data_IF_975699229214
#
_entry.id   IF_975699229214
#
_cell.length_a   1.000
_cell.length_b   1.000
_cell.length_c   1.000
_cell.angle_alpha   90.00
_cell.angle_beta   90.00
_cell.angle_gamma   90.00
#
_symmetry.space_group_name_H-M   'P 1'
#
loop_
_entity.id
_entity.type
_entity.pdbx_description
1 polymer ?
#
# COMPACT_ATOMS: atom_id res chain seq x y z
N UNK A 1 7.47 6.13 -18.96
CA UNK A 1 8.03 7.24 -18.28
C UNK A 1 9.61 6.61 -17.80
N UNK A 2 10.89 6.61 -17.95
CA UNK A 2 12.31 6.19 -17.75
C UNK A 2 12.56 6.97 -16.61
N UNK A 3 12.29 6.22 -15.58
CA UNK A 3 12.49 7.34 -13.79
C UNK A 3 14.12 6.75 -13.92
N UNK A 4 14.40 5.76 -14.73
CA UNK A 4 16.10 5.13 -14.56
C UNK A 4 17.22 6.63 -14.26
N UNK A 5 16.94 7.78 -14.46
CA UNK A 5 17.87 9.15 -14.57
C UNK A 5 17.29 9.66 -13.59
N UNK A 6 16.23 9.94 -12.88
CA UNK A 6 16.55 10.54 -11.37
C UNK A 6 16.70 10.47 -10.47
N UNK A 7 17.79 10.97 -9.93
CA UNK A 7 18.83 10.79 -8.91
C UNK A 7 18.51 11.82 -7.13
N UNK A 8 17.42 12.85 -7.56
CA UNK A 8 17.31 13.37 -6.52
C UNK A 8 15.82 13.78 -6.27
N UNK A 9 15.49 13.79 -5.27
CA UNK A 9 13.66 14.36 -4.81
C UNK A 9 13.18 15.51 -6.05
N UNK A 10 14.39 16.89 -6.00
CA UNK A 10 13.91 17.65 -7.01
C UNK A 10 13.42 17.09 -7.89
N UNK A 11 14.28 16.33 -9.33
CA UNK A 11 14.11 15.54 -10.43
C UNK A 11 12.75 15.34 -10.34
N UNK A 12 12.41 14.15 -8.69
CA UNK A 12 11.43 13.14 -8.90
C UNK A 12 9.99 14.13 -8.60
N UNK A 13 10.00 15.31 -8.25
CA UNK A 13 8.97 16.69 -8.24
C UNK A 13 8.67 17.18 -9.34
N UNK A 14 9.86 17.21 -10.47
CA UNK A 14 9.62 17.74 -11.37
C UNK A 14 9.14 16.78 -12.78
N UNK A 15 9.26 15.57 -12.42
CA UNK A 15 9.02 15.14 -13.30
C UNK A 15 7.41 14.34 -13.35
N UNK A 16 6.72 14.85 -12.18
CA UNK A 16 5.10 14.73 -11.98
C UNK A 16 4.98 14.09 -10.95
N UNK A 17 5.89 13.39 -9.81
CA UNK A 17 5.40 12.80 -8.77
C UNK A 17 4.68 13.69 -7.58
N UNK A 18 3.82 12.80 -7.74
CA UNK A 18 3.07 13.27 -6.24
C UNK A 18 2.77 12.41 -5.10
N UNK A 19 3.05 12.83 -3.88
CA UNK A 19 3.58 12.36 -2.88
C UNK A 19 1.85 12.22 -2.15
N UNK A 20 1.71 10.96 -1.99
CA UNK A 20 0.55 10.37 -1.32
C UNK A 20 0.93 10.16 0.29
N UNK A 21 -0.42 10.03 1.00
CA UNK A 21 -0.07 9.49 2.62
C UNK A 21 0.25 8.26 2.26
N UNK A 22 0.74 7.41 3.56
CA UNK A 22 1.15 6.22 3.77
C UNK A 22 0.09 5.20 3.72
N UNK A 23 -0.86 6.21 4.33
CA UNK A 23 -2.34 5.24 4.55
C UNK A 23 -3.40 5.20 3.28
N UNK A 24 -2.81 6.28 2.64
CA UNK A 24 -3.73 6.29 1.24
C UNK A 24 -2.90 5.49 0.38
N UNK A 25 -1.56 5.34 0.34
CA UNK A 25 -1.08 4.00 -0.08
C UNK A 25 -1.21 2.77 0.22
N UNK A 26 -1.50 2.36 1.52
CA UNK A 26 -1.52 1.09 1.71
C UNK A 26 -3.00 0.82 0.89
N UNK A 27 -4.23 1.69 1.42
CA UNK A 27 -4.93 1.52 1.27
C UNK A 27 -5.42 1.20 -0.35
N UNK A 28 -4.75 1.66 -1.21
CA UNK A 28 -4.73 1.88 -2.63
C UNK A 28 -4.65 0.17 -3.16
N UNK A 29 -2.81 0.06 -2.43
CA UNK A 29 -2.24 -1.38 -2.72
C UNK A 29 -2.98 -2.65 -2.36
N UNK A 30 -3.97 -2.24 -1.11
CA UNK A 30 -4.78 -3.18 -0.80
C UNK A 30 -5.81 -3.45 -1.53
N UNK A 31 -6.69 -2.52 -1.96
CA UNK A 31 -8.07 -2.47 -3.15
C UNK A 31 -7.42 -3.33 -4.12
N UNK A 32 -6.36 -3.15 -4.73
CA UNK A 32 -5.80 -3.53 -6.35
C UNK A 32 -5.29 -4.78 -6.03
N UNK A 33 -4.85 -5.01 -4.79
CA UNK A 33 -4.41 -6.77 -4.49
C UNK A 33 -5.80 -7.42 -4.12
N UNK A 34 -7.07 -6.81 -3.84
CA UNK A 34 -8.57 -7.56 -3.61
C UNK A 34 -8.72 -7.88 -4.95
N UNK A 35 -9.21 -6.73 -5.55
CA UNK A 35 -9.47 -7.06 -7.17
C UNK A 35 -8.96 -7.22 -7.93
N UNK A 36 -7.61 -7.95 -7.63
CA UNK A 36 -7.10 -8.85 -8.63
C UNK A 36 -7.17 -10.61 -7.87
N UNK A 37 -7.61 -10.45 -6.92
CA UNK A 37 -7.73 -11.86 -6.20
C UNK A 37 -5.93 -12.57 -6.22
N UNK A 38 -4.98 -11.59 -5.55
CA UNK A 38 -3.80 -12.15 -5.12
C UNK A 38 -4.01 -12.08 -3.91
N UNK A 39 -3.08 -12.72 -3.05
CA UNK A 39 -3.10 -13.10 -1.36
C UNK A 39 -1.90 -11.38 -1.09
N UNK A 40 -3.11 -11.17 -0.36
CA UNK A 40 -2.80 -9.18 0.49
C UNK A 40 -1.55 -9.77 1.24
N UNK A 41 -1.26 -11.21 1.78
CA UNK A 41 -0.03 -11.08 2.65
C UNK A 41 0.10 -12.55 2.12
N UNK A 42 1.29 -12.62 1.63
CA UNK A 42 2.54 -13.17 1.24
C UNK A 42 3.40 -14.33 1.97
N UNK A 43 3.16 -15.70 2.70
CA UNK A 43 4.23 -16.18 3.65
C UNK A 43 3.61 -16.13 4.82
N UNK A 44 2.03 -15.13 5.26
CA UNK A 44 1.53 -15.25 6.53
C UNK A 44 0.44 -16.82 6.67
N UNK A 45 0.61 -17.84 7.38
CA UNK A 45 -0.20 -18.93 7.27
C UNK A 45 -1.34 -18.98 8.47
N UNK A 46 -2.40 -19.47 8.88
CA UNK A 46 -2.81 -19.42 9.77
C UNK A 46 -3.77 -18.29 10.58
N UNK A 47 -3.56 -17.26 9.88
CA UNK A 47 -4.18 -15.54 10.14
C UNK A 47 -5.91 -15.52 9.43
N UNK A 48 -6.10 -16.48 8.58
CA UNK A 48 -6.91 -16.18 7.40
C UNK A 48 -8.08 -15.59 7.70
N UNK A 49 -9.10 -15.83 9.02
CA UNK A 49 -9.80 -16.30 9.67
C UNK A 49 -9.82 -15.23 10.69
N UNK A 50 -8.71 -14.69 11.54
CA UNK A 50 -8.82 -13.92 12.39
C UNK A 50 -8.18 -12.36 12.17
N UNK A 51 -6.84 -12.09 12.24
CA UNK A 51 -5.86 -11.39 11.98
C UNK A 51 -6.02 -10.39 10.62
N UNK A 52 -6.31 -11.12 9.93
CA UNK A 52 -5.88 -10.69 8.66
C UNK A 52 -7.30 -9.80 8.01
N UNK A 53 -8.56 -10.56 8.19
CA UNK A 53 -9.38 -9.71 7.86
C UNK A 53 -9.75 -8.29 8.32
N UNK A 54 -9.30 -8.45 9.62
CA UNK A 54 -9.09 -7.51 10.74
C UNK A 54 -7.77 -6.00 10.44
N UNK A 55 -6.97 -6.50 9.83
CA UNK A 55 -5.90 -5.65 9.46
C UNK A 55 -6.46 -5.19 7.59
N UNK A 56 -7.00 -5.67 7.31
CA UNK A 56 -7.49 -5.22 5.90
C UNK A 56 -8.77 -4.53 6.27
N UNK A 57 -9.60 -4.42 6.96
CA UNK A 57 -10.41 -3.35 7.79
C UNK A 57 -9.98 -2.15 7.90
N UNK A 58 -9.04 -2.72 9.10
CA UNK A 58 -8.05 -1.13 9.29
C UNK A 58 -7.64 -0.22 8.26
N UNK A 59 -6.92 -0.81 7.55
CA UNK A 59 -6.05 -0.03 6.36
C UNK A 59 -7.34 0.13 5.33
N UNK A 60 -8.26 -0.34 5.18
CA UNK A 60 -9.43 0.43 4.51
C UNK A 60 -10.32 1.55 4.61
N UNK A 61 -10.25 1.04 6.13
CA UNK A 61 -10.41 2.74 7.34
C UNK A 61 -9.78 3.71 7.36
N UNK A 62 -8.23 3.34 7.15
CA UNK A 62 -7.53 4.04 7.77
C UNK A 62 -7.00 4.67 8.87
N UNK A 63 -7.32 3.54 10.25
CA UNK A 63 -7.25 3.51 11.10
C UNK A 63 -5.75 3.20 11.26
N UNK A 64 -5.35 3.63 12.59
CA UNK A 64 -3.73 3.50 12.93
C UNK A 64 -3.73 2.28 13.54
N UNK A 65 -2.23 1.00 12.74
CA UNK A 65 -2.49 -0.10 13.13
C UNK A 65 -1.09 -0.30 13.43
N UNK A 66 -0.35 0.50 13.81
CA UNK A 66 0.89 0.88 14.64
C UNK A 66 0.87 2.28 15.38
N UNK A 67 0.98 2.40 16.61
CA UNK A 67 1.02 3.56 17.04
C UNK A 67 1.83 4.75 16.31
#
# INVERSE_FOLDING_TARGET
MEINNINTLGQLKAAGYKSISIKDELRNNLREKIKSGKPVFEGVHGFENTVIPELERAILSRHNINL
#
